data_IF_072151334540
#
_entry.id   IF_072151334540
#
_cell.length_a   1.000
_cell.length_b   1.000
_cell.length_c   1.000
_cell.angle_alpha   90.00
_cell.angle_beta   90.00
_cell.angle_gamma   90.00
#
_symmetry.space_group_name_H-M   'P 1'
#
loop_
_entity.id
_entity.type
_entity.pdbx_description
1 polymer ?
#
# COMPACT_ATOMS: atom_id res chain seq x y z
N UNK A 1 -59.79 23.24 -56.56
CA UNK A 1 -59.50 22.74 -55.56
C UNK A 1 -60.37 23.11 -54.38
N UNK A 2 -61.32 22.51 -53.64
CA UNK A 2 -62.57 23.37 -53.00
C UNK A 2 -61.91 23.42 -51.53
N UNK A 3 -62.19 24.63 -50.76
CA UNK A 3 -61.71 25.35 -49.91
C UNK A 3 -62.17 24.43 -48.27
N UNK A 4 -62.82 23.37 -48.42
CA UNK A 4 -63.07 21.72 -47.77
C UNK A 4 -62.04 20.62 -47.50
N UNK A 5 -61.63 20.58 -49.29
CA UNK A 5 -60.43 19.96 -49.03
C UNK A 5 -59.16 20.19 -48.74
N UNK A 6 -59.02 21.87 -48.99
CA UNK A 6 -57.82 22.14 -48.67
C UNK A 6 -57.60 22.25 -47.25
N UNK A 7 -58.29 22.33 -46.40
CA UNK A 7 -58.42 22.38 -44.84
C UNK A 7 -58.46 20.76 -44.54
N UNK A 8 -58.63 20.31 -44.80
CA UNK A 8 -59.06 18.51 -44.47
C UNK A 8 -57.56 18.15 -44.80
N UNK A 9 -56.84 18.42 -46.10
CA UNK A 9 -55.21 18.43 -46.43
C UNK A 9 -54.38 18.87 -45.80
N UNK A 10 -54.38 20.26 -44.59
CA UNK A 10 -53.70 20.84 -44.28
C UNK A 10 -54.09 20.22 -42.65
N UNK A 11 -54.79 19.42 -42.19
CA UNK A 11 -54.78 19.49 -40.61
C UNK A 11 -53.88 17.48 -40.80
N UNK A 12 -54.37 16.80 -42.31
CA UNK A 12 -53.18 15.79 -41.86
C UNK A 12 -51.85 16.09 -42.09
N UNK A 13 -51.54 16.88 -42.72
CA UNK A 13 -49.93 16.93 -42.96
C UNK A 13 -49.85 17.65 -41.62
N UNK A 14 -50.29 18.63 -40.89
CA UNK A 14 -49.87 19.02 -39.50
C UNK A 14 -50.02 18.21 -38.46
N UNK A 15 -50.82 17.11 -38.57
CA UNK A 15 -50.92 15.46 -37.97
C UNK A 15 -49.76 14.50 -38.29
N UNK A 16 -49.24 14.68 -39.32
CA UNK A 16 -48.18 13.66 -39.91
C UNK A 16 -47.09 14.18 -39.12
N UNK A 17 -46.68 15.74 -39.22
CA UNK A 17 -46.04 15.88 -38.88
C UNK A 17 -45.58 16.07 -37.33
N UNK A 18 -46.52 15.98 -36.72
CA UNK A 18 -46.34 15.90 -35.23
C UNK A 18 -46.18 14.41 -34.66
N UNK A 19 -46.42 13.38 -35.47
CA UNK A 19 -46.50 11.68 -35.43
C UNK A 19 -45.14 12.00 -35.22
N UNK A 20 -44.10 12.46 -36.32
CA UNK A 20 -42.55 11.65 -36.94
C UNK A 20 -42.11 12.85 -35.78
N UNK A 21 -42.31 14.16 -35.36
CA UNK A 21 -42.14 14.58 -34.49
C UNK A 21 -41.47 13.90 -33.18
N UNK A 22 -42.90 13.42 -32.75
CA UNK A 22 -42.92 12.89 -31.54
C UNK A 22 -42.16 11.77 -31.27
N UNK A 23 -42.44 10.43 -32.78
CA UNK A 23 -41.24 9.37 -33.34
C UNK A 23 -39.90 9.78 -32.77
N UNK A 24 -39.53 10.65 -33.84
CA UNK A 24 -38.17 10.78 -33.66
C UNK A 24 -37.54 11.58 -31.95
N UNK A 25 -38.08 12.19 -31.40
CA UNK A 25 -37.93 12.52 -29.85
C UNK A 25 -38.01 10.97 -29.15
N UNK A 26 -38.91 10.45 -29.13
CA UNK A 26 -38.72 8.98 -28.57
C UNK A 26 -37.77 7.99 -28.60
N UNK A 27 -37.74 8.19 -30.30
CA UNK A 27 -35.78 7.67 -30.49
C UNK A 27 -34.96 7.88 -30.02
N UNK A 28 -34.55 9.69 -29.62
CA UNK A 28 -33.37 10.04 -29.43
C UNK A 28 -33.69 9.73 -27.77
N UNK A 29 -34.64 10.06 -27.12
CA UNK A 29 -35.03 10.06 -25.85
C UNK A 29 -34.67 8.34 -25.25
N UNK A 30 -34.64 7.12 -26.21
CA UNK A 30 -34.47 5.92 -26.01
C UNK A 30 -32.88 6.04 -26.25
N UNK A 31 -32.14 6.36 -27.44
CA UNK A 31 -30.91 6.21 -27.35
C UNK A 31 -30.03 6.76 -26.30
N UNK A 32 -30.51 8.32 -25.76
CA UNK A 32 -30.42 8.92 -24.72
C UNK A 32 -30.36 8.18 -23.36
N UNK A 33 -31.26 7.61 -23.43
CA UNK A 33 -31.43 6.78 -21.72
C UNK A 33 -30.56 5.48 -21.89
N UNK A 34 -30.30 4.74 -23.20
CA UNK A 34 -29.36 3.29 -23.06
C UNK A 34 -27.81 4.07 -22.98
N UNK A 35 -27.98 5.30 -23.37
CA UNK A 35 -25.97 6.03 -23.00
C UNK A 35 -26.33 5.93 -21.60
N UNK A 36 -27.37 6.46 -20.98
CA UNK A 36 -26.75 7.39 -19.80
C UNK A 36 -26.86 6.13 -18.91
N UNK A 37 -27.75 5.06 -19.30
CA UNK A 37 -27.94 4.08 -17.97
C UNK A 37 -26.52 3.47 -18.38
N UNK A 38 -25.46 3.28 -19.88
CA UNK A 38 -24.61 2.75 -19.48
C UNK A 38 -23.27 3.36 -19.13
N UNK A 39 -23.54 4.95 -18.86
CA UNK A 39 -22.64 5.31 -18.28
C UNK A 39 -22.95 5.25 -16.83
N UNK A 40 -23.81 5.37 -15.92
CA UNK A 40 -24.06 5.50 -14.20
C UNK A 40 -23.88 3.98 -14.66
N UNK A 41 -23.98 2.68 -14.91
CA UNK A 41 -23.90 1.02 -14.94
C UNK A 41 -21.92 1.34 -14.83
N UNK A 42 -21.37 1.74 -15.61
CA UNK A 42 -19.76 1.96 -16.02
C UNK A 42 -19.47 2.89 -14.44
N UNK A 43 -19.94 3.88 -14.51
CA UNK A 43 -19.79 4.22 -13.36
C UNK A 43 -20.23 3.73 -11.85
N UNK A 44 -20.82 2.68 -11.47
CA UNK A 44 -21.48 2.01 -10.40
C UNK A 44 -20.28 0.88 -10.27
N UNK A 45 -19.94 0.34 -11.44
CA UNK A 45 -18.68 -0.60 -11.28
C UNK A 45 -17.94 0.14 -10.92
N UNK A 46 -17.22 1.06 -11.38
CA UNK A 46 -16.09 1.75 -11.14
C UNK A 46 -15.74 1.53 -9.48
N UNK A 47 -16.91 2.67 -8.91
CA UNK A 47 -17.28 2.95 -7.60
C UNK A 47 -17.20 1.40 -6.49
N UNK A 48 -17.71 0.83 -7.29
CA UNK A 48 -17.68 -0.71 -6.51
C UNK A 48 -16.45 -1.23 -6.64
N UNK A 49 -15.49 -1.36 -7.63
CA UNK A 49 -14.21 -1.65 -7.74
C UNK A 49 -13.49 -1.10 -6.58
N UNK A 50 -13.91 0.54 -6.86
CA UNK A 50 -12.54 1.26 -5.74
C UNK A 50 -13.13 0.83 -5.04
N UNK A 51 -14.38 0.84 -4.11
CA UNK A 51 -14.46 0.69 -2.39
C UNK A 51 -13.99 -0.96 -2.37
N UNK A 52 -14.06 -1.79 -3.01
CA UNK A 52 -13.55 -3.16 -3.05
C UNK A 52 -12.20 -2.88 -2.68
N UNK A 53 -11.01 -2.56 -3.57
CA UNK A 53 -9.75 -1.98 -3.28
C UNK A 53 -9.22 -1.35 -2.27
N UNK A 54 -9.86 -0.45 -1.70
CA UNK A 54 -10.03 0.48 -0.51
C UNK A 54 -10.35 -0.50 0.72
N UNK A 55 -11.25 -1.60 0.33
CA UNK A 55 -11.48 -2.58 1.84
C UNK A 55 -10.69 -3.61 1.67
N UNK A 56 -9.84 -3.83 0.51
CA UNK A 56 -8.85 -5.18 0.82
C UNK A 56 -7.38 -4.30 1.46
N UNK A 57 -7.45 -3.36 1.20
CA UNK A 57 -5.82 -2.69 1.05
C UNK A 57 -6.09 -1.86 2.75
N UNK A 58 -7.38 -2.02 3.18
CA UNK A 58 -7.85 -1.78 4.61
C UNK A 58 -7.77 -2.79 5.47
N UNK A 59 -7.98 -4.03 4.76
CA UNK A 59 -7.81 -5.12 5.57
C UNK A 59 -6.25 -5.81 6.10
N UNK A 60 -5.75 -5.83 4.68
CA UNK A 60 -4.55 -6.04 4.60
C UNK A 60 -3.40 -5.28 5.40
N UNK A 61 -3.73 -4.18 5.76
CA UNK A 61 -2.93 -2.99 6.59
C UNK A 61 -3.40 -3.54 7.88
N UNK A 62 -4.50 -3.29 8.33
CA UNK A 62 -4.85 -4.22 9.86
C UNK A 62 -4.24 -5.50 9.86
N UNK A 63 -4.08 -6.32 9.07
CA UNK A 63 -3.05 -7.75 9.57
C UNK A 63 -2.17 -7.25 9.81
N UNK A 64 -1.18 -6.62 8.88
CA UNK A 64 0.26 -6.14 8.84
C UNK A 64 -0.23 -5.67 10.30
N UNK A 65 -0.28 -3.97 10.52
CA UNK A 65 -0.32 -4.10 12.12
C UNK A 65 -0.60 -5.10 13.20
N UNK A 66 -1.21 -5.99 12.58
CA UNK A 66 -1.50 -7.33 14.20
C UNK A 66 -0.32 -8.14 14.09
N UNK A 67 0.30 -8.27 12.68
CA UNK A 67 1.29 -9.12 12.85
C UNK A 67 2.58 -8.08 13.22
N UNK A 68 2.57 -6.95 13.13
CA UNK A 68 4.15 -6.15 13.89
C UNK A 68 3.62 -5.98 15.19
N UNK A 69 2.41 -6.04 15.61
CA UNK A 69 2.28 -6.12 17.04
C UNK A 69 2.49 -7.88 17.77
N UNK A 70 2.75 -8.62 16.91
CA UNK A 70 2.31 -10.00 17.67
C UNK A 70 4.39 -10.01 17.56
N UNK A 71 5.09 -9.84 16.83
CA UNK A 71 6.01 -9.69 16.46
C UNK A 71 7.22 -8.61 17.65
N UNK A 72 6.65 -7.46 18.15
CA UNK A 72 7.15 -6.45 18.95
C UNK A 72 6.50 -7.31 20.43
N UNK A 73 5.78 -8.03 20.51
CA UNK A 73 5.38 -8.77 21.66
C UNK A 73 6.34 -9.73 21.80
N UNK A 74 6.99 -10.79 20.95
CA UNK A 74 7.89 -11.79 21.13
C UNK A 74 9.08 -11.38 21.45
N UNK A 75 9.82 -10.52 20.92
CA UNK A 75 10.87 -9.86 20.60
C UNK A 75 10.86 -9.15 22.35
N UNK A 76 10.03 -8.54 22.95
CA UNK A 76 9.88 -8.24 24.31
C UNK A 76 10.34 -9.48 25.16
N UNK A 77 9.29 -10.75 24.80
CA UNK A 77 9.40 -11.62 25.61
C UNK A 77 10.73 -12.33 25.37
N UNK A 78 11.36 -12.54 24.25
CA UNK A 78 12.69 -12.94 24.00
C UNK A 78 13.78 -12.29 25.14
N UNK A 79 13.68 -11.13 24.58
CA UNK A 79 14.60 -10.10 25.19
C UNK A 79 14.36 -10.28 26.63
N UNK A 80 13.42 -10.47 27.61
CA UNK A 80 13.29 -10.40 28.78
C UNK A 80 14.01 -12.02 29.42
N UNK A 81 13.44 -13.41 28.86
CA UNK A 81 14.19 -14.00 29.07
C UNK A 81 15.56 -14.25 28.72
N UNK A 82 16.67 -13.25 28.07
CA UNK A 82 17.64 -12.62 28.05
C UNK A 82 18.24 -12.12 28.95
N UNK A 83 17.42 -11.49 29.52
CA UNK A 83 17.90 -10.20 30.89
C UNK A 83 17.42 -11.42 31.80
N UNK A 84 16.38 -12.39 31.90
CA UNK A 84 16.37 -13.10 33.40
C UNK A 84 16.80 -14.21 33.88
N UNK A 85 17.05 -14.88 33.38
CA UNK A 85 16.83 -16.60 32.38
C UNK A 85 18.04 -16.73 32.05
N UNK A 86 18.71 -15.72 31.59
CA UNK A 86 20.27 -16.09 30.56
C UNK A 86 21.59 -15.37 31.72
N UNK A 87 21.43 -14.46 32.48
CA UNK A 87 21.68 -13.29 32.87
C UNK A 87 22.02 -13.95 34.15
N UNK A 88 20.91 -14.87 34.92
CA UNK A 88 21.31 -15.63 36.15
C UNK A 88 21.62 -16.83 35.88
N UNK A 89 22.31 -17.31 34.48
CA UNK A 89 22.40 -18.28 34.20
C UNK A 89 23.83 -18.85 35.41
N UNK A 90 24.42 -20.14 35.36
CA UNK A 90 25.88 -20.62 36.22
C UNK A 90 26.75 -19.97 35.11
N UNK A 91 26.47 -20.09 33.61
CA UNK A 91 27.10 -20.53 32.83
C UNK A 91 27.80 -18.32 32.32
N UNK A 92 26.77 -17.68 33.06
CA UNK A 92 27.04 -16.51 32.51
C UNK A 92 27.69 -15.08 33.25
N UNK A 93 27.81 -16.10 35.15
CA UNK A 93 28.51 -15.36 36.31
C UNK A 93 29.77 -16.27 36.15
N UNK A 94 30.11 -16.25 34.88
CA UNK A 94 31.87 -17.17 35.58
C UNK A 94 32.73 -16.10 35.52
N UNK A 95 33.31 -15.32 36.37
CA UNK A 95 34.28 -14.29 36.41
C UNK A 95 35.53 -14.85 35.88
N UNK A 96 35.58 -14.00 34.73
CA UNK A 96 37.04 -14.74 33.91
C UNK A 96 38.64 -14.28 34.76
N UNK A 97 38.83 -15.33 35.11
CA UNK A 97 40.15 -15.50 35.39
C UNK A 97 41.26 -13.86 35.86
N UNK A 98 41.74 -13.51 36.94
CA UNK A 98 42.58 -11.99 36.53
C UNK A 98 43.76 -12.56 35.51
N UNK A 99 44.52 -13.41 35.71
CA UNK A 99 45.35 -13.70 34.67
C UNK A 99 45.03 -13.98 33.52
N UNK A 100 43.87 -14.37 32.77
CA UNK A 100 43.78 -14.59 31.60
C UNK A 100 43.76 -12.68 31.28
N UNK A 101 42.48 -12.04 32.08
CA UNK A 101 42.51 -10.80 31.54
C UNK A 101 43.73 -9.96 31.76
N UNK A 102 44.53 -10.26 32.74
CA UNK A 102 46.03 -9.21 33.17
C UNK A 102 47.14 -9.76 31.54
N UNK A 103 47.22 -11.13 31.18
CA UNK A 103 47.68 -11.75 29.80
C UNK A 103 46.86 -10.82 28.60
N UNK A 104 46.01 -10.94 28.51
CA UNK A 104 45.39 -10.54 27.21
C UNK A 104 45.32 -8.94 27.31
N UNK A 105 45.35 -8.39 28.28
CA UNK A 105 46.13 -6.94 28.35
C UNK A 105 47.32 -7.02 27.83
N UNK A 106 48.20 -7.46 28.54
CA UNK A 106 49.63 -7.50 27.91
C UNK A 106 50.04 -7.72 26.82
N UNK A 107 49.35 -8.45 26.08
CA UNK A 107 48.85 -9.10 24.58
C UNK A 107 48.87 -7.65 23.54
N UNK A 108 47.52 -7.47 24.13
CA UNK A 108 46.81 -6.51 23.20
C UNK A 108 47.89 -4.93 23.56
N UNK A 109 48.47 -4.80 24.82
CA UNK A 109 49.66 -3.64 24.72
C UNK A 109 50.75 -4.19 23.82
N UNK A 110 51.22 -4.99 24.04
CA UNK A 110 52.46 -5.46 23.01
C UNK A 110 51.85 -5.09 21.61
N UNK A 111 50.71 -5.29 21.17
CA UNK A 111 50.49 -5.40 19.56
C UNK A 111 50.67 -3.59 19.65
N UNK A 112 49.83 -2.86 20.30
CA UNK A 112 50.22 -1.34 20.11
C UNK A 112 51.06 -0.89 20.18
N UNK A 113 52.26 -1.27 21.13
CA UNK A 113 53.61 -0.87 20.62
C UNK A 113 54.30 -1.31 19.63
N UNK A 114 54.03 -2.50 19.10
CA UNK A 114 55.09 -2.85 18.13
C UNK A 114 54.36 -2.05 16.96
N UNK A 115 53.49 -1.51 16.94
CA UNK A 115 52.51 -0.90 16.04
C UNK A 115 53.03 0.71 15.61
N UNK A 116 53.79 0.76 16.87
CA UNK A 116 54.00 2.39 16.91
C UNK A 116 55.61 2.65 17.07
N UNK A 117 56.51 1.43 16.61
CA UNK A 117 57.81 1.74 16.21
C UNK A 117 58.39 1.10 14.91
N UNK A 118 57.55 1.28 13.87
CA UNK A 118 57.73 1.01 12.47
C UNK A 118 57.55 2.05 11.42
N UNK A 119 57.82 3.69 11.91
CA UNK A 119 58.61 4.24 11.02
C UNK A 119 59.43 5.29 11.51
N UNK A 120 60.77 4.58 12.06
CA UNK A 120 61.77 5.47 12.00
C UNK A 120 62.69 5.10 10.51
N UNK A 121 62.15 5.84 9.39
CA UNK A 121 62.69 5.43 8.02
C UNK A 121 64.16 6.05 8.10
N UNK A 122 65.20 4.32 7.92
CA UNK A 122 66.64 4.58 7.60
C UNK A 122 66.54 4.93 6.28
N UNK A 123 66.16 6.47 5.45
CA UNK A 123 66.86 6.86 4.83
C UNK A 123 68.54 6.73 4.68
N UNK A 124 68.93 5.09 3.18
CA UNK A 124 69.83 5.34 2.75
C UNK A 124 70.42 5.64 2.16
N UNK A 125 71.36 6.30 1.85
CA UNK A 125 72.00 7.36 1.20
C UNK A 125 72.83 7.20 0.39
#
# INVERSE_FOLDING_TARGET
MNWKEAVIAALFIAAAWWVYGTYRDNQQLKVNNTTLSGQLSAQQTINTITLSAVAIRHRAALDNIKAKRAEDTEHVKVKTVIKTVFKDSECAVIPVPADAVSELRRYATGINTRTGDTDSATTDR
#
